data_IF_872918988921
#
_entry.id   IF_872918988921
#
_cell.length_a   1.000
_cell.length_b   1.000
_cell.length_c   1.000
_cell.angle_alpha   90.00
_cell.angle_beta   90.00
_cell.angle_gamma   90.00
#
_symmetry.space_group_name_H-M   'P 1'
#
loop_
_entity.id
_entity.type
_entity.pdbx_description
1 polymer ?
#
# COMPACT_ATOMS: atom_id res chain seq x y z
N UNK A 1 -2.05 3.50 4.40
CA UNK A 1 -1.75 4.61 4.14
C UNK A 1 -2.32 6.47 3.78
N UNK A 2 -3.14 6.04 3.19
CA UNK A 2 -4.11 7.53 2.99
C UNK A 2 -4.60 8.09 4.31
N UNK A 3 -4.62 7.03 5.36
CA UNK A 3 -5.09 7.24 6.63
C UNK A 3 -4.55 7.93 7.43
N UNK A 4 -2.85 7.93 6.79
CA UNK A 4 -1.76 8.24 7.80
C UNK A 4 -0.95 9.43 6.86
N UNK A 5 -1.76 10.03 6.00
CA UNK A 5 -1.60 11.26 5.74
C UNK A 5 -0.76 11.07 4.16
N UNK A 6 -0.46 10.12 3.55
CA UNK A 6 0.03 10.09 2.46
C UNK A 6 -1.02 10.30 1.32
N UNK A 7 -0.79 11.42 0.32
CA UNK A 7 -1.74 11.19 -1.07
C UNK A 7 -1.17 9.78 -1.79
N UNK A 8 -1.94 8.78 -2.43
CA UNK A 8 -1.53 7.70 -2.84
C UNK A 8 -2.17 7.87 -4.18
N UNK A 9 -1.41 7.29 -4.74
CA UNK A 9 -1.84 7.08 -6.31
C UNK A 9 -1.70 5.98 -6.89
N UNK A 10 -2.72 5.38 -7.58
CA UNK A 10 -2.67 3.82 -8.07
C UNK A 10 -2.39 3.93 -9.32
N UNK A 11 -1.01 2.65 -10.37
CA UNK A 11 -1.33 2.07 -11.34
C UNK A 11 -0.46 3.50 -12.43
N UNK A 12 0.43 4.32 -11.24
CA UNK A 12 1.73 5.48 -11.81
C UNK A 12 2.62 4.72 -13.07
N UNK A 13 2.24 5.38 -13.98
CA UNK A 13 3.27 5.36 -15.20
C UNK A 13 4.84 5.44 -14.34
N UNK A 14 6.33 4.65 -14.69
CA UNK A 14 7.11 5.08 -13.88
C UNK A 14 7.78 6.57 -15.22
N UNK A 15 7.23 7.07 -15.91
CA UNK A 15 8.01 7.99 -16.85
C UNK A 15 7.23 9.19 -15.98
N UNK A 16 6.10 9.24 -15.41
CA UNK A 16 5.37 10.11 -15.11
C UNK A 16 6.06 10.65 -13.69
N UNK A 17 6.46 10.05 -13.08
CA UNK A 17 6.61 9.73 -11.24
C UNK A 17 7.46 11.35 -11.21
N UNK A 18 8.71 11.11 -11.72
CA UNK A 18 9.22 13.10 -11.33
C UNK A 18 8.60 14.12 -11.80
N UNK A 19 7.70 13.93 -12.88
CA UNK A 19 7.07 15.47 -13.08
C UNK A 19 5.91 15.42 -12.29
N UNK A 20 5.31 14.43 -11.88
CA UNK A 20 4.28 14.32 -10.66
C UNK A 20 4.31 14.68 -9.05
N UNK A 21 5.63 13.97 -9.20
CA UNK A 21 6.63 14.54 -8.10
C UNK A 21 6.68 16.23 -8.22
N UNK A 22 7.23 16.64 -8.52
CA UNK A 22 7.70 17.87 -8.90
C UNK A 22 6.24 18.92 -8.81
N UNK A 23 5.22 18.37 -9.65
CA UNK A 23 3.77 19.51 -9.63
C UNK A 23 3.32 18.95 -8.24
N UNK A 24 3.65 18.16 -7.36
CA UNK A 24 2.70 18.19 -6.04
C UNK A 24 3.61 18.24 -4.90
N UNK A 25 5.20 18.26 -5.07
CA UNK A 25 5.82 19.21 -4.21
C UNK A 25 5.59 21.16 -3.99
N UNK A 26 5.53 21.12 -5.43
CA UNK A 26 5.27 22.90 -5.60
C UNK A 26 3.80 23.38 -5.22
N UNK A 27 2.77 22.38 -5.04
CA UNK A 27 1.59 22.75 -4.20
C UNK A 27 1.72 23.19 -2.81
N UNK A 28 2.50 24.09 -2.36
CA UNK A 28 2.99 24.74 -1.04
C UNK A 28 2.15 24.05 0.36
N UNK A 29 2.73 23.14 0.29
CA UNK A 29 2.70 22.27 1.49
C UNK A 29 1.19 22.15 1.89
N UNK A 30 0.78 21.68 1.37
CA UNK A 30 -0.60 21.41 1.26
C UNK A 30 -0.69 19.61 1.56
N UNK A 31 0.00 18.54 0.96
CA UNK A 31 0.60 17.28 1.33
C UNK A 31 2.09 17.26 1.50
N UNK A 32 2.73 16.73 2.47
CA UNK A 32 4.16 16.08 2.91
C UNK A 32 4.46 14.89 2.04
N UNK A 33 3.59 14.11 2.19
CA UNK A 33 3.75 12.67 1.83
C UNK A 33 2.74 12.23 0.56
N UNK A 34 3.96 11.27 -0.46
CA UNK A 34 2.98 10.95 -1.70
C UNK A 34 3.32 9.35 -1.84
N UNK A 35 2.52 8.41 -2.17
CA UNK A 35 2.90 6.97 -2.52
C UNK A 35 2.18 6.43 -3.72
N UNK A 36 3.30 6.28 -4.67
CA UNK A 36 2.86 5.63 -6.37
C UNK A 36 2.92 4.10 -5.65
N UNK A 37 2.02 3.70 -7.03
CA UNK A 37 1.62 2.09 -6.57
C UNK A 37 1.76 1.95 -8.29
N UNK A 38 3.58 1.11 -8.76
CA UNK A 38 3.35 0.65 -9.59
C UNK A 38 3.50 -0.17 -10.26
N UNK A 39 2.33 -0.86 -11.03
CA UNK A 39 2.10 -1.95 -11.93
C UNK A 39 3.38 -2.30 -13.03
N UNK A 40 4.02 -3.00 -12.56
CA UNK A 40 5.35 -3.30 -13.78
C UNK A 40 4.82 -4.67 -14.57
N UNK A 41 4.89 -4.78 -15.60
CA UNK A 41 4.30 -6.11 -16.73
C UNK A 41 4.88 -6.03 -17.81
N UNK A 42 5.85 -4.84 -17.96
CA UNK A 42 6.80 -4.69 -19.10
C UNK A 42 8.16 -4.65 -18.24
N UNK A 43 9.29 -5.60 -18.41
CA UNK A 43 10.62 -5.04 -18.01
C UNK A 43 11.44 -4.02 -18.38
N UNK A 44 11.17 -3.32 -19.34
CA UNK A 44 11.53 -2.20 -19.72
C UNK A 44 11.57 -0.84 -19.08
N UNK A 45 10.36 -0.99 -18.50
CA UNK A 45 10.14 0.25 -17.44
C UNK A 45 10.58 -0.34 -15.90
N UNK A 46 11.40 -1.25 -15.76
CA UNK A 46 12.23 -1.21 -14.49
C UNK A 46 13.32 -0.29 -14.34
N UNK A 47 13.60 -0.65 -15.49
CA UNK A 47 15.45 0.31 -15.69
C UNK A 47 14.71 1.92 -15.47
N UNK A 48 13.91 2.18 -15.98
CA UNK A 48 13.37 3.30 -16.09
C UNK A 48 12.94 4.10 -14.83
N UNK A 49 12.17 3.57 -14.11
CA UNK A 49 11.62 3.57 -12.29
C UNK A 49 13.10 3.54 -11.58
N UNK A 50 13.65 2.75 -11.46
CA UNK A 50 15.13 2.42 -10.83
C UNK A 50 16.09 4.14 -11.14
N UNK A 51 15.99 4.24 -12.34
CA UNK A 51 16.71 5.85 -12.64
C UNK A 51 16.20 7.23 -12.20
N UNK A 52 14.56 6.89 -12.46
CA UNK A 52 13.80 7.88 -12.02
C UNK A 52 13.56 8.24 -10.48
N UNK A 53 13.87 6.90 -9.79
CA UNK A 53 14.17 7.17 -8.34
C UNK A 53 14.96 7.97 -7.98
N UNK A 54 16.31 7.31 -8.40
CA UNK A 54 17.55 8.20 -8.64
C UNK A 54 17.78 9.69 -8.76
N UNK A 55 16.59 10.34 -9.73
CA UNK A 55 16.81 11.43 -10.43
C UNK A 55 16.23 12.27 -8.93
N UNK A 56 15.13 11.38 -8.50
CA UNK A 56 14.51 12.50 -7.19
C UNK A 56 15.48 12.54 -6.10
N UNK A 57 15.77 11.44 -5.74
CA UNK A 57 17.23 11.61 -4.82
C UNK A 57 18.15 12.64 -5.03
N UNK A 58 18.86 12.79 -6.31
CA UNK A 58 19.33 13.56 -6.69
C UNK A 58 18.88 15.33 -6.09
N UNK A 59 17.50 15.11 -6.90
CA UNK A 59 16.71 16.54 -6.92
C UNK A 59 16.65 16.90 -5.27
N UNK A 60 16.90 15.90 -4.14
CA UNK A 60 16.73 15.99 -2.95
C UNK A 60 15.39 15.86 -2.39
N UNK A 61 14.67 14.88 -3.07
CA UNK A 61 13.52 14.13 -2.59
C UNK A 61 14.20 13.00 -1.64
N UNK A 62 13.74 12.98 -0.52
CA UNK A 62 13.60 11.60 0.42
C UNK A 62 12.59 10.54 -0.50
N UNK A 63 13.02 9.41 -1.62
CA UNK A 63 12.29 8.12 -1.55
C UNK A 63 12.76 6.96 -1.19
N UNK A 64 11.87 5.95 -1.24
CA UNK A 64 11.54 4.87 -0.66
C UNK A 64 11.01 3.66 -1.35
N UNK A 65 11.56 2.77 -2.41
CA UNK A 65 10.87 1.57 -2.71
C UNK A 65 10.85 0.65 -1.65
N UNK A 66 9.43 0.33 -1.75
CA UNK A 66 8.76 -0.75 -1.03
C UNK A 66 8.52 -1.98 -2.02
N UNK A 67 8.86 -3.35 -1.74
CA UNK A 67 8.49 -4.03 -2.73
C UNK A 67 7.48 -5.08 -1.56
N UNK A 68 6.84 -5.50 -2.06
CA UNK A 68 5.33 -6.24 -1.76
C UNK A 68 5.23 -7.89 -2.27
N UNK A 69 6.12 -8.72 -1.55
CA UNK A 69 5.89 -9.83 -2.23
C UNK A 69 4.87 -10.98 -1.68
N UNK A 70 4.84 -12.45 -1.91
CA UNK A 70 4.50 -13.35 -1.75
C UNK A 70 4.78 -14.27 -2.07
N UNK A 71 4.53 -15.89 -1.36
CA UNK A 71 5.18 -17.52 -1.95
C UNK A 71 4.11 -17.38 -3.44
N UNK A 72 4.96 -18.47 -3.88
CA UNK A 72 4.02 -18.71 -5.18
C UNK A 72 2.55 -19.35 -5.08
N UNK A 73 2.70 -20.62 -3.96
CA UNK A 73 1.62 -20.88 -3.01
C UNK A 73 0.07 -19.83 -3.17
N UNK A 74 0.42 -18.76 -2.34
CA UNK A 74 -0.05 -17.72 -2.14
C UNK A 74 -0.81 -16.81 -3.35
N UNK A 75 0.45 -16.55 -4.26
CA UNK A 75 -0.24 -15.82 -5.63
C UNK A 75 -0.66 -16.76 -6.55
N UNK A 76 -1.02 -17.98 -6.69
CA UNK A 76 -1.55 -18.79 -7.35
C UNK A 76 -2.95 -19.22 -7.01
N UNK A 77 -3.53 -19.03 -4.89
CA UNK A 77 -4.39 -18.76 -4.32
C UNK A 77 -4.98 -17.42 -4.59
N UNK A 78 -4.39 -15.80 -4.95
CA UNK A 78 -5.06 -15.30 -5.04
C UNK A 78 -5.90 -14.70 -6.34
N UNK A 79 -4.81 -15.36 -7.36
CA UNK A 79 -5.22 -15.75 -8.59
C UNK A 79 -6.36 -15.51 -9.04
N UNK A 80 -6.50 -17.27 -8.42
CA UNK A 80 -7.82 -18.26 -8.55
C UNK A 80 -9.09 -17.50 -7.83
N UNK A 81 -8.49 -17.11 -6.84
CA UNK A 81 -9.63 -16.13 -5.81
C UNK A 81 -10.63 -14.75 -6.48
N UNK A 82 -9.62 -14.38 -7.03
CA UNK A 82 -9.92 -12.85 -7.69
C UNK A 82 -10.74 -13.02 -9.41
N UNK A 83 -10.25 -14.62 -9.71
CA UNK A 83 -10.56 -14.84 -11.50
C UNK A 83 -9.57 -13.94 -12.05
N UNK A 84 -8.65 -13.22 -11.75
CA UNK A 84 -7.37 -12.44 -12.68
C UNK A 84 -7.08 -13.07 -13.64
N UNK A 85 -6.98 -12.88 -14.87
CA UNK A 85 -5.96 -13.63 -15.47
C UNK A 85 -4.67 -12.74 -15.63
N UNK A 86 -3.83 -13.95 -15.31
CA UNK A 86 -1.97 -13.39 -14.98
C UNK A 86 -2.07 -12.68 -16.78
N UNK A 87 -1.37 -11.25 -16.35
CA UNK A 87 -0.64 -10.77 -17.57
C UNK A 87 -0.36 -11.26 -18.49
N UNK A 88 1.10 -11.99 -17.83
CA UNK A 88 2.12 -13.03 -19.05
C UNK A 88 1.59 -14.40 -19.06
N UNK A 89 0.52 -15.05 -18.78
CA UNK A 89 -0.62 -15.82 -19.24
C UNK A 89 -0.59 -16.07 -20.53
N UNK A 90 0.05 -16.94 -21.25
CA UNK A 90 -0.23 -17.11 -22.64
C UNK A 90 -0.45 -18.80 -22.74
N UNK A 91 0.14 -19.58 -23.54
CA UNK A 91 -0.41 -20.92 -23.01
C UNK A 91 0.42 -21.75 -21.96
N UNK A 92 1.07 -21.17 -21.49
CA UNK A 92 1.81 -21.89 -20.12
C UNK A 92 1.05 -21.08 -19.32
N UNK A 93 1.24 -22.00 -17.83
CA UNK A 93 0.59 -22.18 -16.40
C UNK A 93 0.46 -20.70 -15.88
N UNK A 94 0.01 -20.90 -15.11
CA UNK A 94 -0.13 -19.38 -13.86
C UNK A 94 1.52 -19.66 -13.36
N UNK A 95 1.36 -20.68 -12.49
CA UNK A 95 3.00 -20.58 -11.80
C UNK A 95 4.07 -20.47 -12.55
N UNK A 96 4.23 -20.69 -14.07
CA UNK A 96 5.47 -20.57 -14.57
C UNK A 96 5.81 -19.28 -14.94
N UNK A 97 4.11 -18.66 -15.44
CA UNK A 97 3.79 -17.04 -15.47
C UNK A 97 4.57 -16.21 -14.32
N UNK A 98 4.12 -16.61 -13.37
CA UNK A 98 4.48 -15.99 -11.60
C UNK A 98 5.86 -16.39 -11.56
N UNK A 99 6.57 -17.45 -12.25
CA UNK A 99 8.32 -17.25 -12.54
C UNK A 99 9.00 -16.17 -13.36
N UNK A 100 8.50 -16.19 -14.13
CA UNK A 100 8.80 -15.67 -15.07
C UNK A 100 8.36 -13.99 -14.91
N UNK A 101 7.67 -13.70 -14.02
CA UNK A 101 7.56 -12.37 -13.74
C UNK A 101 8.38 -12.06 -12.15
N UNK A 102 8.56 -13.11 -11.10
CA UNK A 102 9.55 -13.00 -10.34
C UNK A 102 11.26 -12.43 -11.11
N UNK A 103 11.24 -13.50 -11.91
CA UNK A 103 12.91 -13.18 -12.77
C UNK A 103 12.86 -11.43 -13.35
N UNK A 104 11.96 -10.95 -13.76
CA UNK A 104 11.85 -9.99 -14.16
C UNK A 104 12.07 -8.96 -13.22
N UNK A 105 11.18 -9.23 -12.34
CA UNK A 105 11.28 -7.92 -11.12
C UNK A 105 12.79 -8.19 -10.38
N UNK A 106 13.47 -9.66 -10.45
CA UNK A 106 14.51 -9.76 -9.36
C UNK A 106 15.23 -7.93 -8.89
N UNK A 107 15.99 -7.40 -10.04
CA UNK A 107 16.32 -6.47 -10.14
C UNK A 107 15.75 -5.42 -9.17
N UNK A 108 14.38 -4.99 -9.04
CA UNK A 108 13.47 -4.27 -7.92
C UNK A 108 13.81 -4.37 -6.49
N UNK A 109 13.15 -5.98 -6.53
CA UNK A 109 13.37 -6.13 -5.52
C UNK A 109 15.09 -6.22 -4.36
N UNK A 110 15.88 -6.63 -5.45
CA UNK A 110 17.42 -6.66 -4.69
C UNK A 110 17.85 -4.85 -4.63
N UNK A 111 17.01 -4.00 -5.11
CA UNK A 111 17.24 -2.58 -5.27
C UNK A 111 16.21 -1.92 -4.01
N UNK A 112 14.88 -2.80 -3.46
CA UNK A 112 14.02 -2.36 -2.63
C UNK A 112 14.88 -1.84 -1.51
N UNK A 113 14.46 -0.95 -0.86
CA UNK A 113 14.63 -0.83 0.59
C UNK A 113 13.94 -0.98 2.10
N UNK A 114 12.59 -1.31 1.70
CA UNK A 114 11.78 -2.47 2.14
C UNK A 114 11.29 -3.66 1.49
N UNK A 115 10.96 -4.63 1.99
CA UNK A 115 10.55 -5.66 1.69
C UNK A 115 9.61 -6.55 2.44
N UNK A 116 8.51 -6.73 2.52
CA UNK A 116 7.10 -7.21 2.88
C UNK A 116 6.84 -8.27 1.99
N UNK A 117 7.22 -9.59 2.69
CA UNK A 117 6.05 -10.70 2.73
C UNK A 117 5.20 -10.51 3.35
N UNK A 118 4.01 -10.79 1.98
CA UNK A 118 2.68 -11.08 2.74
C UNK A 118 1.97 -12.29 2.19
N UNK A 119 2.56 -13.42 2.56
CA UNK A 119 2.35 -14.22 1.93
C UNK A 119 1.12 -15.10 3.35
N UNK A 120 1.37 -14.63 4.52
CA UNK A 120 0.56 -15.45 5.64
C UNK A 120 0.29 -13.77 6.73
N UNK A 121 0.35 -12.39 5.92
CA UNK A 121 -0.26 -11.30 6.25
C UNK A 121 -1.85 -11.64 6.11
N UNK A 122 -2.84 -10.52 7.31
CA UNK A 122 -4.35 -10.35 6.84
C UNK A 122 -3.59 -9.18 6.52
N UNK A 123 -4.91 -7.97 5.76
CA UNK A 123 -4.95 -6.96 5.31
C UNK A 123 -4.26 -5.75 6.83
N UNK A 124 -4.88 -6.43 7.77
CA UNK A 124 -4.71 -5.56 8.88
C UNK A 124 -3.61 -5.64 9.62
N UNK A 125 -2.60 -7.03 9.62
CA UNK A 125 -1.55 -6.85 9.96
C UNK A 125 -0.45 -6.07 8.85
N UNK A 126 -0.86 -6.25 7.61
CA UNK A 126 0.15 -5.55 6.30
C UNK A 126 -0.53 -3.80 6.56
N UNK A 127 -1.39 -3.57 7.09
CA UNK A 127 -1.64 -2.19 7.22
C UNK A 127 -1.11 -1.42 8.79
N UNK A 128 -0.90 -2.16 9.80
CA UNK A 128 0.05 -2.19 10.74
C UNK A 128 1.35 -1.90 10.61
N UNK A 129 1.75 -2.99 9.53
CA UNK A 129 3.38 -2.78 9.33
C UNK A 129 3.72 -1.68 8.38
N UNK A 130 2.75 -1.24 7.54
CA UNK A 130 2.94 -0.03 6.66
C UNK A 130 3.39 0.97 7.33
N UNK A 131 2.19 1.12 8.61
CA UNK A 131 1.79 2.33 9.42
C UNK A 131 3.26 2.17 10.31
N UNK A 132 3.91 0.90 10.80
CA UNK A 132 4.93 1.07 11.77
C UNK A 132 6.26 1.60 11.06
N UNK A 133 6.14 1.24 9.45
CA UNK A 133 7.42 1.69 8.57
C UNK A 133 7.67 3.53 8.10
N UNK A 134 6.32 3.87 8.05
CA UNK A 134 6.20 5.26 7.00
C UNK A 134 5.50 6.22 8.08
N UNK A 135 5.02 5.99 9.07
CA UNK A 135 4.10 6.62 10.13
C UNK A 135 4.77 6.85 11.65
N UNK A 136 5.27 8.50 11.67
CA UNK A 136 5.51 8.40 12.93
C UNK A 136 4.69 7.74 14.02
N UNK A 137 5.37 7.45 15.36
CA UNK A 137 5.01 6.49 16.19
C UNK A 137 3.66 7.37 16.79
N UNK A 138 3.93 8.56 16.56
CA UNK A 138 2.68 9.76 17.85
C UNK A 138 1.55 9.51 17.53
N UNK A 139 1.04 9.13 16.31
CA UNK A 139 -0.24 9.03 15.99
C UNK A 139 -1.04 7.72 16.38
N UNK A 140 -0.67 7.33 17.15
CA UNK A 140 -1.61 5.97 17.28
C UNK A 140 -2.25 6.31 19.08
N UNK A 141 -2.85 7.37 18.90
CA UNK A 141 -3.61 7.73 20.28
C UNK A 141 -4.67 7.03 20.19
N UNK A 142 -5.09 5.66 21.03
CA UNK A 142 -6.58 5.34 21.34
C UNK A 142 -7.24 6.50 21.76
N UNK A 143 -8.30 6.89 20.06
CA UNK A 143 -9.63 7.71 20.48
C UNK A 143 -10.91 7.10 21.30
N UNK A 144 -11.17 7.47 22.13
CA UNK A 144 -12.47 6.34 22.88
C UNK A 144 -13.22 7.97 23.04
N UNK A 145 -14.53 7.70 22.24
CA UNK A 145 -15.58 8.22 21.95
C UNK A 145 -16.86 8.01 22.88
N UNK A 146 -16.76 8.68 23.94
CA UNK A 146 -17.97 8.07 25.16
C UNK A 146 -19.44 9.14 24.73
N UNK A 147 -20.30 8.59 24.40
CA UNK A 147 -21.49 9.20 23.82
C UNK A 147 -22.93 8.61 25.28
N UNK A 148 -23.42 9.67 25.83
CA UNK A 148 -24.58 8.90 26.23
C UNK A 148 -25.82 9.21 25.77
N UNK A 149 -26.44 8.41 25.40
CA UNK A 149 -28.36 8.41 24.52
C UNK A 149 -29.26 7.88 25.16
N UNK A 150 -30.55 8.16 24.69
CA UNK A 150 -31.70 7.69 25.31
C UNK A 150 -32.50 6.80 24.33
N UNK A 151 -32.90 5.07 24.36
CA UNK A 151 -33.46 4.46 23.43
C UNK A 151 -34.68 4.92 22.76
N UNK A 152 -34.95 6.32 23.23
CA UNK A 152 -35.95 6.29 22.47
C UNK A 152 -36.17 6.49 21.00
N UNK A 153 -34.53 7.06 20.62
CA UNK A 153 -34.39 6.96 18.94
C UNK A 153 -33.88 5.83 18.15
N UNK A 154 -33.42 4.68 19.59
CA UNK A 154 -32.61 4.14 18.73
C UNK A 154 -31.48 3.96 19.26
N UNK A 155 -30.07 2.75 19.00
CA UNK A 155 -29.08 3.08 19.03
C UNK A 155 -28.19 3.88 18.12
N UNK A 156 -26.85 4.72 18.74
CA UNK A 156 -26.39 5.28 17.82
C UNK A 156 -25.56 4.70 16.61
N UNK A 157 -25.79 5.16 15.54
CA UNK A 157 -24.97 3.83 14.21
C UNK A 157 -23.97 3.77 14.21
N UNK A 158 -23.04 4.77 14.79
CA UNK A 158 -22.02 4.66 14.78
C UNK A 158 -20.95 3.89 15.35
N UNK A 159 -21.93 3.55 17.07
CA UNK A 159 -20.91 2.83 18.52
C UNK A 159 -20.89 1.29 17.98
N UNK A 160 -19.43 0.97 18.43
CA UNK A 160 -19.05 0.10 18.70
C UNK A 160 -19.10 -0.69 19.74
N UNK A 161 -19.44 -0.18 20.43
CA UNK A 161 -20.17 -0.87 22.16
C UNK A 161 -20.82 -0.03 22.53
N UNK A 162 -22.19 -0.52 22.93
CA UNK A 162 -23.30 0.04 23.89
C UNK A 162 -23.62 -0.98 24.92
N UNK A 163 -23.05 -0.12 25.87
CA UNK A 163 -23.33 -0.67 27.66
C UNK A 163 -25.06 0.11 27.97
N UNK A 164 -25.86 -0.68 28.81
CA UNK A 164 -26.90 -0.15 29.18
C UNK A 164 -26.87 0.00 30.91
N UNK A 165 -26.59 1.22 31.23
CA UNK A 165 -26.08 1.67 32.64
C UNK A 165 -28.08 1.31 33.61
N UNK A 166 -28.98 1.37 33.11
CA UNK A 166 -30.14 1.93 33.99
C UNK A 166 -30.51 0.29 35.05
N UNK A 167 -29.37 -0.38 34.91
CA UNK A 167 -29.35 -1.45 35.72
C UNK A 167 -28.41 -1.10 37.13
N UNK A 168 -27.60 -0.09 36.56
CA UNK A 168 -26.91 0.44 38.10
C UNK A 168 -27.65 1.27 38.97
N UNK A 169 -28.10 1.20 40.31
CA UNK A 169 -28.56 1.34 41.71
C UNK A 169 -28.54 3.14 41.54
#
# INVERSE_FOLDING_TARGET
>A
LEDSGFFCIDNMPPNLIPEFAKLFFSMNGKYEKVAFVVDIRVGELINELLDNIKKLQQDGYSCSLLFLDADDETLVKRYKETRRVHPLSGSQGLLESIHKERKMLAKLYSEADEVIDTSHMSLHQLSKELKRIYCDSKEQELTINVVSFGFKYGIPLDSDLVFDVRCFP
#
